data_IF_010978180119
#
_entry.id   IF_010978180119
#
_cell.length_a   1.000
_cell.length_b   1.000
_cell.length_c   1.000
_cell.angle_alpha   90.00
_cell.angle_beta   90.00
_cell.angle_gamma   90.00
#
_symmetry.space_group_name_H-M   'P 1'
#
loop_
_entity.id
_entity.type
_entity.pdbx_description
1 polymer ?
#
# COMPACT_ATOMS: atom_id res chain seq x y z
N UNK A 1 -16.52 25.44 23.24
CA UNK A 1 -15.33 25.97 22.57
C UNK A 1 -14.66 25.40 21.45
N UNK A 2 -14.88 25.33 20.55
CA UNK A 2 -14.37 24.54 19.25
C UNK A 2 -13.25 25.20 18.78
N UNK A 3 -12.33 24.30 18.97
CA UNK A 3 -10.49 24.87 17.71
C UNK A 3 -10.62 23.50 16.68
N UNK A 4 -10.74 24.15 15.56
CA UNK A 4 -10.59 23.91 14.31
C UNK A 4 -8.70 23.52 14.48
N UNK A 5 -9.10 22.09 13.55
CA UNK A 5 -7.19 22.69 13.17
C UNK A 5 -7.17 21.46 11.80
N UNK A 6 -7.56 21.92 10.14
CA UNK A 6 -6.81 22.63 9.61
C UNK A 6 -6.24 21.58 8.76
N UNK A 7 -7.09 21.49 7.57
CA UNK A 7 -6.76 20.62 6.44
C UNK A 7 -5.86 20.96 5.63
N UNK A 8 -4.49 20.49 5.52
CA UNK A 8 -3.25 20.76 4.68
C UNK A 8 -3.24 20.54 3.57
N UNK A 9 -3.95 21.77 2.39
CA UNK A 9 -3.90 21.13 1.27
C UNK A 9 -2.42 22.33 0.14
N UNK A 10 -1.45 20.91 0.05
CA UNK A 10 -0.47 21.90 -0.57
C UNK A 10 -0.56 21.71 -2.33
N UNK A 11 -0.82 22.97 -2.52
CA UNK A 11 -0.78 22.80 -4.15
C UNK A 11 0.38 24.02 -4.37
N UNK A 12 1.20 24.13 -5.46
CA UNK A 12 1.61 24.53 -6.89
C UNK A 12 1.85 24.50 -7.93
N UNK A 13 0.89 25.08 -8.92
CA UNK A 13 0.73 25.67 -9.61
C UNK A 13 2.23 25.53 -10.60
N UNK A 14 2.15 24.90 -11.57
CA UNK A 14 2.80 25.17 -12.83
C UNK A 14 2.27 25.74 -13.80
N UNK A 15 2.84 26.69 -14.59
CA UNK A 15 2.07 27.43 -15.64
C UNK A 15 1.63 26.63 -16.92
N UNK A 16 0.52 26.66 -17.29
CA UNK A 16 0.48 26.33 -18.64
C UNK A 16 1.15 26.98 -20.03
N UNK A 17 1.76 26.43 -20.45
CA UNK A 17 1.82 26.69 -22.12
C UNK A 17 0.44 26.13 -22.87
N UNK A 18 -0.46 27.13 -23.19
CA UNK A 18 -1.58 26.84 -24.31
C UNK A 18 -0.86 27.20 -25.54
N UNK A 19 -0.68 26.29 -26.73
CA UNK A 19 -0.87 26.34 -28.04
C UNK A 19 -2.15 25.78 -28.47
N UNK A 20 -2.55 26.89 -29.53
CA UNK A 20 -3.78 26.43 -29.87
C UNK A 20 -4.11 25.50 -30.75
N UNK A 21 -5.57 25.12 -31.15
CA UNK A 21 -6.11 25.21 -32.44
C UNK A 21 -5.89 24.21 -33.39
N UNK A 22 -6.85 22.95 -33.17
CA UNK A 22 -7.54 22.21 -34.27
C UNK A 22 -8.96 21.45 -34.02
N UNK A 23 -9.89 21.73 -34.19
CA UNK A 23 -11.14 21.93 -33.49
C UNK A 23 -11.60 20.61 -34.11
N UNK A 24 -10.66 19.33 -34.07
CA UNK A 24 -11.45 18.01 -34.07
C UNK A 24 -12.39 16.91 -32.60
N UNK A 25 -13.39 16.67 -33.27
CA UNK A 25 -14.27 16.13 -32.44
C UNK A 25 -13.47 15.64 -30.86
N UNK A 26 -14.43 16.13 -29.86
CA UNK A 26 -13.79 15.48 -28.91
C UNK A 26 -13.58 13.73 -28.24
N UNK A 27 -12.35 13.09 -28.48
CA UNK A 27 -11.96 12.29 -28.40
C UNK A 27 -11.91 12.36 -26.54
N UNK A 28 -12.98 11.52 -26.35
CA UNK A 28 -12.67 11.69 -25.05
C UNK A 28 -11.19 10.65 -24.73
N UNK A 29 -10.23 10.87 -23.50
CA UNK A 29 -8.95 9.99 -23.35
C UNK A 29 -9.62 8.47 -23.16
N UNK A 30 -8.85 7.66 -24.19
CA UNK A 30 -9.24 6.51 -23.81
C UNK A 30 -9.40 6.05 -22.48
N UNK A 31 -10.84 5.16 -22.22
CA UNK A 31 -11.13 4.50 -20.91
C UNK A 31 -10.15 3.71 -20.82
N UNK A 32 -9.12 3.97 -19.65
CA UNK A 32 -7.93 2.45 -19.74
C UNK A 32 -8.52 1.49 -19.76
N UNK A 33 -8.13 0.54 -20.78
CA UNK A 33 -8.17 -1.10 -21.07
C UNK A 33 -9.39 -1.50 -20.23
N UNK A 34 -10.45 -1.83 -20.42
CA UNK A 34 -11.56 -2.71 -19.62
C UNK A 34 -10.71 -3.88 -19.46
N UNK A 35 -9.79 -4.66 -18.56
CA UNK A 35 -8.96 -5.71 -18.19
C UNK A 35 -7.70 -5.84 -18.21
N UNK A 36 -7.47 -4.34 -17.06
CA UNK A 36 -5.95 -4.55 -16.90
C UNK A 36 -5.85 -5.27 -15.46
N UNK A 37 -4.81 -6.08 -15.69
CA UNK A 37 -4.64 -6.74 -14.44
C UNK A 37 -3.59 -5.77 -13.48
N UNK A 38 -3.69 -5.91 -12.61
CA UNK A 38 -2.75 -5.10 -11.79
C UNK A 38 -2.14 -5.85 -10.99
N UNK A 39 -0.60 -6.38 -10.69
CA UNK A 39 0.45 -6.77 -10.08
C UNK A 39 1.01 -6.36 -9.27
N UNK A 40 0.14 -6.71 -7.97
CA UNK A 40 1.00 -6.27 -6.30
C UNK A 40 2.07 -7.37 -5.63
N UNK A 41 2.97 -6.39 -4.99
CA UNK A 41 3.62 -7.61 -4.02
C UNK A 41 3.44 -6.59 -2.43
N UNK A 42 3.40 -7.93 -1.83
CA UNK A 42 2.87 -7.63 -0.44
C UNK A 42 3.64 -8.44 0.34
N UNK A 43 4.07 -7.54 1.38
CA UNK A 43 5.06 -7.65 2.57
C UNK A 43 5.08 -8.20 3.55
N UNK A 44 4.80 -8.81 4.38
CA UNK A 44 4.24 -8.42 5.49
C UNK A 44 5.99 -8.61 6.79
N UNK A 45 5.64 -7.55 7.41
CA UNK A 45 6.86 -7.09 7.79
C UNK A 45 7.12 -6.65 9.48
N UNK A 46 8.03 -7.40 10.20
CA UNK A 46 7.73 -7.17 11.77
C UNK A 46 9.13 -6.29 12.25
N UNK A 47 8.29 -5.83 13.44
CA UNK A 47 9.39 -4.87 13.56
C UNK A 47 9.57 -4.72 15.24
N UNK A 48 10.72 -4.38 15.55
CA UNK A 48 10.94 -4.56 17.40
C UNK A 48 12.14 -4.16 17.18
N UNK A 49 12.41 -3.59 18.57
CA UNK A 49 13.85 -3.43 19.38
C UNK A 49 14.74 -4.09 19.44
N UNK A 50 14.54 -5.82 19.56
CA UNK A 50 15.27 -6.75 19.15
C UNK A 50 15.97 -7.11 18.24
N UNK A 51 17.20 -7.33 18.20
CA UNK A 51 18.25 -7.52 17.16
C UNK A 51 18.51 -9.13 16.45
N UNK A 52 17.53 -9.75 16.99
CA UNK A 52 17.30 -11.16 16.26
C UNK A 52 15.83 -11.18 15.91
N UNK A 53 15.81 -12.53 14.72
CA UNK A 53 14.70 -12.68 13.82
C UNK A 53 14.44 -13.11 14.40
N UNK A 54 12.87 -12.83 13.96
CA UNK A 54 11.60 -13.17 14.95
C UNK A 54 10.78 -14.57 14.50
N UNK A 55 11.71 -14.84 13.30
CA UNK A 55 11.33 -16.74 13.08
C UNK A 55 12.16 -16.88 11.97
N UNK A 56 12.31 -18.45 11.71
CA UNK A 56 13.27 -18.50 11.13
C UNK A 56 13.04 -18.20 9.42
N UNK A 57 14.02 -17.85 8.75
CA UNK A 57 13.84 -17.31 6.94
C UNK A 57 13.47 -16.04 7.40
N UNK A 58 13.47 -15.03 8.05
CA UNK A 58 13.35 -13.80 8.24
C UNK A 58 14.40 -13.03 7.41
N UNK A 59 14.42 -11.78 6.44
CA UNK A 59 15.46 -11.21 6.31
C UNK A 59 14.72 -10.00 6.60
N UNK A 60 16.11 -9.71 7.16
CA UNK A 60 16.40 -7.98 7.77
C UNK A 60 15.88 -7.17 6.75
N UNK A 61 15.47 -5.91 6.96
CA UNK A 61 15.06 -4.73 5.63
C UNK A 61 16.09 -3.69 6.33
N UNK A 62 16.91 -3.66 4.79
CA UNK A 62 17.99 -2.47 4.72
C UNK A 62 17.20 -1.22 5.16
N UNK A 63 17.81 0.00 5.10
CA UNK A 63 17.76 1.14 5.29
C UNK A 63 16.92 1.48 4.48
N UNK A 64 16.99 1.32 3.43
CA UNK A 64 16.48 2.08 1.89
C UNK A 64 15.17 1.65 1.84
N UNK A 65 14.62 0.29 2.50
CA UNK A 65 13.46 -0.31 1.92
C UNK A 65 12.78 -0.15 3.43
N UNK A 66 13.20 0.34 4.58
CA UNK A 66 12.68 1.06 5.66
C UNK A 66 12.22 2.49 5.69
N UNK A 67 12.86 2.95 4.58
CA UNK A 67 13.18 4.48 4.62
C UNK A 67 11.56 5.02 5.00
N UNK A 68 10.33 4.47 4.17
CA UNK A 68 9.38 4.96 4.35
C UNK A 68 8.25 4.56 5.41
N UNK A 69 9.16 3.91 6.07
CA UNK A 69 8.39 3.08 7.90
C UNK A 69 9.29 4.10 8.41
N UNK A 70 9.90 4.34 8.63
CA UNK A 70 10.85 5.11 10.13
C UNK A 70 10.14 6.58 10.56
N UNK A 71 9.69 6.96 9.40
CA UNK A 71 8.72 8.11 9.79
C UNK A 71 7.48 7.80 10.87
N UNK A 72 6.76 6.98 10.55
CA UNK A 72 6.00 6.73 10.96
C UNK A 72 5.91 5.72 12.55
N UNK A 73 7.02 4.78 12.25
CA UNK A 73 6.84 3.79 13.59
C UNK A 73 8.64 4.08 14.19
N UNK A 74 8.81 4.03 15.80
CA UNK A 74 9.86 4.18 16.54
C UNK A 74 10.91 2.99 16.73
N UNK A 75 10.49 1.84 16.08
CA UNK A 75 11.49 0.48 16.09
C UNK A 75 12.38 0.41 15.52
N UNK A 76 13.85 -0.25 15.91
CA UNK A 76 15.30 -0.50 15.63
C UNK A 76 14.96 -1.74 14.73
N UNK A 77 14.83 -2.47 14.37
CA UNK A 77 14.63 -3.36 13.70
C UNK A 77 13.65 -3.31 12.98
N UNK A 78 13.87 -4.41 11.38
CA UNK A 78 12.40 -4.34 10.70
C UNK A 78 12.93 -6.05 9.69
N UNK A 79 12.21 -6.61 10.12
CA UNK A 79 12.33 -8.32 9.48
C UNK A 79 11.03 -8.34 8.61
N UNK A 80 11.97 -8.48 7.05
CA UNK A 80 11.03 -9.29 6.47
C UNK A 80 10.48 -10.76 6.25
N UNK A 81 8.82 -11.08 6.74
CA UNK A 81 9.02 -12.27 7.27
C UNK A 81 8.25 -13.14 5.96
N UNK A 82 7.64 -12.40 5.42
CA UNK A 82 7.15 -12.84 4.02
C UNK A 82 6.75 -11.89 3.14
N UNK A 83 6.95 -12.57 2.02
CA UNK A 83 6.77 -11.63 1.10
C UNK A 83 5.66 -12.57 -0.17
N UNK A 84 4.74 -12.22 -1.05
CA UNK A 84 3.89 -12.60 -1.89
C UNK A 84 3.65 -11.76 -3.03
N UNK A 85 3.16 -12.20 -4.32
CA UNK A 85 2.14 -11.51 -5.66
C UNK A 85 1.49 -11.99 -5.49
N UNK A 86 0.88 -10.95 -5.73
CA UNK A 86 -0.99 -11.26 -6.12
C UNK A 86 -1.29 -10.24 -7.46
N UNK A 87 -1.72 -11.09 -8.27
CA UNK A 87 -2.97 -10.29 -9.52
C UNK A 87 -3.93 -10.18 -9.13
N UNK A 88 -4.70 -8.62 -9.67
CA UNK A 88 -5.49 -8.28 -9.09
C UNK A 88 -6.88 -7.19 -10.13
N UNK A 89 -7.50 -7.93 -10.95
CA UNK A 89 -8.16 -7.63 -12.27
C UNK A 89 -9.04 -6.32 -11.85
N UNK A 90 -9.22 -5.60 -12.37
CA UNK A 90 -9.96 -4.17 -12.27
C UNK A 90 -11.41 -4.31 -12.11
N UNK A 91 -12.06 -4.39 -10.60
CA UNK A 91 -13.41 -4.71 -10.45
C UNK A 91 -13.52 -5.13 -9.87
N UNK A 92 -12.41 -6.38 -9.59
CA UNK A 92 -12.13 -7.89 -8.20
C UNK A 92 -11.26 -7.31 -7.00
N UNK A 93 -11.68 -8.30 -5.98
CA UNK A 93 -11.19 -8.07 -4.94
C UNK A 93 -9.71 -9.40 -4.93
N UNK A 94 -8.72 -9.46 -5.22
CA UNK A 94 -7.28 -10.43 -4.89
C UNK A 94 -6.98 -10.55 -3.33
N UNK A 95 -6.58 -11.52 -2.78
CA UNK A 95 -6.71 -12.55 -1.68
C UNK A 95 -5.37 -12.92 -1.53
N UNK A 96 -4.16 -12.65 -0.61
CA UNK A 96 -3.16 -13.26 -0.56
C UNK A 96 -2.88 -13.56 0.96
N UNK A 97 -2.85 -14.59 1.46
CA UNK A 97 -2.24 -15.09 2.40
C UNK A 97 -0.55 -15.34 2.53
N UNK A 98 -0.25 -14.57 3.66
CA UNK A 98 1.10 -13.28 4.06
C UNK A 98 1.54 -14.52 5.48
N UNK A 99 1.02 -15.42 6.12
CA UNK A 99 1.02 -15.94 7.34
C UNK A 99 0.31 -17.03 7.82
N UNK A 100 -0.25 -18.08 8.21
CA UNK A 100 -1.07 -18.85 8.34
C UNK A 100 -2.50 -18.14 9.28
N UNK A 101 -2.13 -16.70 9.96
CA UNK A 101 -2.84 -16.51 10.85
C UNK A 101 -3.01 -14.90 10.14
N UNK A 102 -2.75 -14.68 8.98
CA UNK A 102 -3.18 -13.17 8.20
C UNK A 102 -3.17 -13.32 6.91
N UNK A 103 -3.90 -12.61 6.20
CA UNK A 103 -4.47 -12.67 4.64
C UNK A 103 -4.57 -11.08 4.57
N UNK A 104 -4.62 -11.04 3.34
CA UNK A 104 -4.39 -9.72 2.67
C UNK A 104 -5.23 -9.40 1.52
N UNK A 105 -6.32 -8.49 1.66
CA UNK A 105 -7.63 -8.43 0.93
C UNK A 105 -6.77 -6.83 0.25
N UNK A 106 -6.88 -6.99 -1.04
CA UNK A 106 -6.78 -5.88 -2.47
C UNK A 106 -8.05 -6.05 -2.79
N UNK A 107 -8.68 -4.44 -2.44
CA UNK A 107 -10.15 -4.11 -3.28
C UNK A 107 -9.80 -3.35 -4.36
N UNK A 108 -10.05 -3.64 -5.69
CA UNK A 108 -10.08 -2.39 -7.04
C UNK A 108 -11.67 -2.58 -7.46
N UNK A 109 -12.71 -2.74 -6.70
CA UNK A 109 -13.47 -2.74 -7.32
C UNK A 109 -14.35 -0.98 -7.30
N UNK A 110 -13.87 -0.49 -6.50
CA UNK A 110 -14.25 1.31 -6.81
C UNK A 110 -13.01 2.06 -7.72
N UNK A 111 -13.16 2.35 -9.43
CA UNK A 111 -12.34 2.78 -9.72
C UNK A 111 -11.61 4.02 -9.26
N UNK A 112 -10.43 4.36 -9.66
CA UNK A 112 -9.34 5.00 -9.12
C UNK A 112 -9.30 4.68 -7.13
N UNK A 113 -10.13 3.88 -7.22
CA UNK A 113 -9.41 3.60 -5.12
C UNK A 113 -8.66 2.27 -5.63
N UNK A 114 -8.19 2.04 -4.52
CA UNK A 114 -7.47 0.80 -4.18
C UNK A 114 -7.59 1.01 -2.41
N UNK A 115 -8.28 -0.26 -1.92
CA UNK A 115 -8.86 -0.65 -0.51
C UNK A 115 -8.15 -1.93 -0.31
N UNK A 116 -6.88 -1.79 0.65
CA UNK A 116 -6.31 -2.88 0.64
C UNK A 116 -7.05 -2.79 2.76
N UNK A 117 -7.53 -4.18 3.06
CA UNK A 117 -7.59 -4.91 4.23
C UNK A 117 -7.04 -6.10 4.83
N UNK A 118 -6.31 -5.75 5.93
CA UNK A 118 -5.41 -6.88 6.95
C UNK A 118 -6.31 -7.66 7.80
N UNK A 119 -6.74 -9.07 7.61
CA UNK A 119 -7.55 -10.12 8.48
C UNK A 119 -6.45 -10.68 8.99
N UNK A 120 -6.52 -10.88 10.52
CA UNK A 120 -5.92 -12.10 11.47
C UNK A 120 -7.25 -12.89 11.54
N UNK A 121 -7.13 -14.20 11.19
CA UNK A 121 -7.56 -14.99 11.73
C UNK A 121 -8.87 -15.01 11.17
N UNK A 122 -9.21 -14.45 9.62
CA UNK A 122 -10.04 -13.85 9.14
C UNK A 122 -11.32 -13.01 9.41
N UNK A 123 -10.76 -12.42 10.73
CA UNK A 123 -11.10 -11.09 11.37
C UNK A 123 -10.78 -9.58 10.43
N UNK A 124 -11.07 -8.61 10.73
CA UNK A 124 -10.55 -7.65 9.84
C UNK A 124 -9.96 -6.93 10.95
N UNK A 125 -8.73 -6.74 10.82
CA UNK A 125 -8.03 -6.00 11.79
C UNK A 125 -7.33 -4.13 11.62
N UNK A 126 -7.30 -4.45 10.40
CA UNK A 126 -7.26 -2.59 9.48
C UNK A 126 -7.65 -2.48 8.15
N UNK A 127 -8.05 -1.32 7.90
CA UNK A 127 -8.32 -1.10 6.26
C UNK A 127 -7.67 0.15 6.40
N UNK A 128 -7.70 0.46 4.82
CA UNK A 128 -6.78 1.59 4.22
C UNK A 128 -7.46 1.99 2.94
N UNK A 129 -8.11 3.00 2.31
CA UNK A 129 -8.09 3.52 0.81
C UNK A 129 -7.13 3.83 0.39
N UNK A 130 -6.56 4.38 -0.46
CA UNK A 130 -5.44 4.78 -1.32
C UNK A 130 -6.06 5.07 -2.97
N UNK A 131 -5.44 6.46 -3.16
CA UNK A 131 -5.34 6.20 -4.73
C UNK A 131 -4.65 4.85 -5.68
N UNK A 132 -5.70 4.37 -6.77
CA UNK A 132 -4.66 3.38 -6.90
C UNK A 132 -2.90 3.71 -7.85
N UNK A 133 -3.23 4.60 -8.48
CA UNK A 133 -2.23 4.94 -8.41
C UNK A 133 -1.07 5.56 -7.57
N UNK A 134 -1.21 5.52 -6.05
CA UNK A 134 -0.18 5.42 -5.05
C UNK A 134 1.05 4.38 -5.00
N UNK A 135 2.17 4.74 -5.11
CA UNK A 135 3.12 3.43 -5.02
C UNK A 135 2.96 2.45 -4.11
N UNK A 136 2.66 2.32 -2.90
CA UNK A 136 2.38 2.10 -1.93
C UNK A 136 1.24 2.42 -0.75
N UNK A 137 0.93 1.24 0.35
CA UNK A 137 -0.29 1.46 1.10
C UNK A 137 0.52 0.24 2.17
N UNK A 138 0.82 0.65 3.11
CA UNK A 138 0.84 0.28 4.49
C UNK A 138 -0.02 0.57 5.32
N UNK A 139 -0.11 -1.06 5.99
CA UNK A 139 -0.56 -1.04 6.92
C UNK A 139 0.09 -1.47 8.41
N UNK A 140 -0.67 -1.55 9.27
CA UNK A 140 -0.13 -2.19 10.78
C UNK A 140 -0.73 -2.04 12.09
N UNK A 141 -0.14 -2.80 12.70
CA UNK A 141 -0.85 -2.53 14.08
C UNK A 141 0.36 -3.27 15.70
N UNK A 142 0.18 -2.90 16.36
CA UNK A 142 0.56 -3.74 17.46
C UNK A 142 0.89 -5.30 17.87
N UNK A 143 1.89 -5.78 17.76
CA UNK A 143 1.03 -7.41 18.16
C UNK A 143 1.12 -7.49 19.34
N UNK A 144 2.66 -7.06 20.04
CA UNK A 144 2.86 -7.08 21.18
C UNK A 144 3.83 -6.30 21.97
N UNK A 145 3.58 -5.37 22.93
CA UNK A 145 4.42 -4.63 23.59
C UNK A 145 5.80 -4.06 23.06
N UNK A 146 6.41 -5.39 22.99
CA UNK A 146 7.61 -5.25 22.05
C UNK A 146 7.70 -5.43 20.57
N UNK A 147 6.69 -5.55 20.02
CA UNK A 147 6.52 -5.53 18.59
C UNK A 147 5.21 -5.50 17.72
N UNK A 148 5.78 -4.51 16.71
CA UNK A 148 4.70 -4.04 15.66
C UNK A 148 4.93 -5.26 14.61
N UNK A 149 3.70 -5.20 13.73
CA UNK A 149 3.74 -5.46 12.27
C UNK A 149 2.81 -4.74 11.33
N UNK A 150 3.50 -5.13 10.16
CA UNK A 150 3.18 -3.96 8.83
C UNK A 150 2.92 -4.95 7.78
N UNK A 151 1.93 -4.57 7.30
CA UNK A 151 1.86 -5.07 5.53
C UNK A 151 2.10 -3.95 4.81
N UNK A 152 3.22 -4.36 4.02
CA UNK A 152 3.27 -3.39 2.78
C UNK A 152 2.74 -3.53 1.44
N UNK A 153 1.54 -3.02 0.62
CA UNK A 153 1.26 -3.71 -0.96
C UNK A 153 2.11 -2.56 -1.58
N UNK A 154 3.08 -2.98 -2.37
CA UNK A 154 3.35 -1.84 -3.51
C UNK A 154 2.88 -2.51 -5.01
N UNK A 155 2.86 -1.79 -5.69
CA UNK A 155 3.03 -2.17 -7.15
C UNK A 155 4.37 -3.20 -7.71
N UNK A 156 4.26 -4.22 -8.05
CA UNK A 156 5.00 -4.38 -8.45
C UNK A 156 5.68 -4.24 -9.47
N UNK A 157 7.16 -4.22 -9.75
CA UNK A 157 7.65 -3.77 -11.30
C UNK A 157 7.12 -4.20 -12.42
N UNK A 158 7.17 -3.87 -13.47
CA UNK A 158 6.25 -3.78 -14.82
C UNK A 158 7.99 -4.70 -14.89
N UNK A 159 7.52 -6.34 -15.69
CA UNK A 159 8.33 -7.13 -15.83
C UNK A 159 8.93 -6.95 -17.51
#
# INVERSE_FOLDING_TARGET
>A
MERNAAMIRLSPLWIALAMSAAAGPLDSPPAPPRGSVATYRVQLVRATDADHAPSAGARQLGSAEIRPLRPLFRWTHYWEVSHREVCVDRGKVGTVEVSPSRTVQIDLTEPGKRRVTALENGKRVSTLIRPSGEASTILGGYRDPGSAWFVVVSHAPAR
#
